data_IF_338711275598
#
_entry.id   IF_338711275598
#
_cell.length_a   1.000
_cell.length_b   1.000
_cell.length_c   1.000
_cell.angle_alpha   90.00
_cell.angle_beta   90.00
_cell.angle_gamma   90.00
#
_symmetry.space_group_name_H-M   'P 1'
#
loop_
_entity.id
_entity.type
_entity.pdbx_description
1 polymer ?
#
# COMPACT_ATOMS: atom_id res chain seq x y z
N UNK A 1 -74.01 28.92 -63.60
CA UNK A 1 -75.41 29.77 -63.08
C UNK A 1 -75.26 29.13 -61.38
N UNK A 2 -75.26 29.96 -60.53
CA UNK A 2 -75.49 29.85 -58.96
C UNK A 2 -74.06 29.05 -58.49
N UNK A 3 -73.25 30.06 -57.58
CA UNK A 3 -73.06 30.42 -56.20
C UNK A 3 -73.29 29.44 -55.33
N UNK A 4 -72.63 30.02 -54.48
CA UNK A 4 -72.52 29.46 -52.39
C UNK A 4 -71.63 28.68 -52.35
N UNK A 5 -70.60 28.91 -51.65
CA UNK A 5 -70.33 29.30 -50.12
C UNK A 5 -70.51 27.88 -49.22
N UNK A 6 -69.87 27.02 -48.85
CA UNK A 6 -69.20 26.99 -47.15
C UNK A 6 -69.47 26.07 -46.35
N UNK A 7 -68.12 25.78 -45.34
CA UNK A 7 -68.33 25.00 -44.17
C UNK A 7 -68.18 22.94 -44.32
N UNK A 8 -66.92 22.59 -44.23
CA UNK A 8 -66.12 21.71 -42.92
C UNK A 8 -66.55 20.80 -42.78
N UNK A 9 -66.51 19.60 -42.95
CA UNK A 9 -66.87 17.87 -42.84
C UNK A 9 -65.05 17.18 -43.19
N UNK A 10 -64.63 17.58 -41.93
CA UNK A 10 -63.41 16.06 -41.65
C UNK A 10 -64.05 14.85 -41.55
N UNK A 11 -63.46 13.93 -42.08
CA UNK A 11 -63.52 12.88 -41.70
C UNK A 11 -63.19 11.44 -43.18
N UNK A 12 -62.29 10.87 -43.14
CA UNK A 12 -62.26 9.43 -43.31
C UNK A 12 -61.93 9.26 -45.02
N UNK A 13 -60.67 9.25 -45.22
CA UNK A 13 -59.73 8.03 -46.50
C UNK A 13 -59.19 6.88 -45.88
N UNK A 14 -59.36 5.79 -45.91
CA UNK A 14 -59.05 4.61 -45.34
C UNK A 14 -57.87 4.65 -46.37
N UNK A 15 -56.66 4.62 -46.36
CA UNK A 15 -55.91 3.78 -46.94
C UNK A 15 -54.94 2.92 -45.68
N UNK A 16 -55.06 1.09 -46.10
CA UNK A 16 -54.86 0.58 -45.23
C UNK A 16 -53.59 0.13 -45.48
N UNK A 17 -52.85 0.09 -43.98
CA UNK A 17 -51.35 -0.25 -43.58
C UNK A 17 -51.62 -1.46 -42.43
N UNK A 18 -51.16 -2.39 -43.65
CA UNK A 18 -51.00 -3.50 -42.72
C UNK A 18 -50.13 -3.52 -41.66
N UNK A 19 -50.42 -3.00 -40.67
CA UNK A 19 -49.79 -3.40 -39.26
C UNK A 19 -50.02 -5.07 -38.83
N UNK A 20 -48.63 -5.72 -38.95
CA UNK A 20 -48.79 -6.91 -38.30
C UNK A 20 -48.59 -6.61 -37.37
N UNK A 21 -49.34 -6.83 -36.26
CA UNK A 21 -48.68 -6.94 -35.10
C UNK A 21 -48.07 -7.76 -34.48
N UNK A 22 -46.41 -7.57 -34.61
CA UNK A 22 -45.80 -8.03 -34.04
C UNK A 22 -45.93 -7.60 -32.47
N UNK A 23 -47.02 -8.62 -31.46
CA UNK A 23 -47.19 -9.27 -30.40
C UNK A 23 -45.57 -9.58 -29.93
N UNK A 24 -44.37 -9.16 -29.88
CA UNK A 24 -43.77 -8.71 -29.50
C UNK A 24 -44.21 -9.78 -27.56
N UNK A 25 -44.00 -10.72 -27.97
CA UNK A 25 -43.78 -11.54 -26.26
C UNK A 25 -43.18 -10.68 -25.51
N UNK A 26 -44.38 -9.96 -24.59
CA UNK A 26 -43.84 -9.04 -23.39
C UNK A 26 -44.54 -10.00 -22.52
N UNK A 27 -44.03 -11.52 -22.36
CA UNK A 27 -43.92 -12.08 -21.39
C UNK A 27 -42.69 -12.73 -21.03
N UNK A 28 -41.83 -11.84 -20.74
CA UNK A 28 -40.73 -12.53 -20.10
C UNK A 28 -41.29 -13.37 -18.90
N UNK A 29 -40.52 -14.77 -19.12
CA UNK A 29 -41.05 -16.01 -18.35
C UNK A 29 -40.39 -15.69 -17.03
N UNK A 30 -41.27 -15.08 -15.79
CA UNK A 30 -41.00 -14.63 -14.09
C UNK A 30 -40.15 -15.91 -13.74
N UNK A 31 -39.18 -15.87 -14.00
CA UNK A 31 -38.09 -17.34 -13.51
C UNK A 31 -38.67 -17.18 -12.05
N UNK A 32 -38.55 -18.55 -11.63
CA UNK A 32 -39.43 -19.17 -10.34
C UNK A 32 -39.40 -17.82 -9.36
N UNK A 33 -40.40 -17.87 -8.70
CA UNK A 33 -41.01 -16.80 -7.92
C UNK A 33 -41.08 -18.05 -6.50
N UNK A 34 -40.14 -16.99 -5.27
CA UNK A 34 -40.67 -18.02 -3.66
C UNK A 34 -40.73 -16.84 -2.81
N UNK A 35 -41.63 -17.28 -1.80
CA UNK A 35 -42.22 -16.21 -0.80
C UNK A 35 -41.35 -16.58 -0.13
N UNK A 36 -40.18 -15.18 0.56
CA UNK A 36 -39.47 -14.89 1.39
C UNK A 36 -40.36 -14.07 2.61
N UNK A 37 -40.45 -15.03 3.85
CA UNK A 37 -41.28 -14.09 4.99
C UNK A 37 -40.54 -14.86 5.97
N UNK A 38 -39.43 -13.32 7.29
CA UNK A 38 -39.17 -13.88 8.53
C UNK A 38 -39.64 -12.67 9.17
N UNK A 39 -39.16 -13.52 10.52
CA UNK A 39 -38.46 -12.12 11.57
C UNK A 39 -37.51 -12.45 12.12
N UNK A 40 -36.52 -11.65 12.84
CA UNK A 40 -35.32 -12.19 13.57
C UNK A 40 -34.68 -10.79 13.89
N UNK A 41 -33.82 -11.12 14.89
CA UNK A 41 -33.12 -10.03 15.66
C UNK A 41 -31.65 -10.26 14.78
N UNK A 42 -31.14 -9.18 14.40
CA UNK A 42 -29.94 -9.12 14.03
C UNK A 42 -29.01 -8.02 14.84
N UNK A 43 -27.76 -8.20 14.87
CA UNK A 43 -26.60 -6.90 14.87
C UNK A 43 -26.01 -6.49 14.12
N UNK A 44 -25.78 -5.01 13.78
CA UNK A 44 -25.10 -4.68 12.89
C UNK A 44 -23.62 -4.98 12.81
N UNK A 45 -22.41 -5.16 11.81
CA UNK A 45 -21.28 -4.83 11.85
C UNK A 45 -20.88 -4.17 10.91
N UNK A 46 -19.42 -3.53 11.04
CA UNK A 46 -18.32 -2.61 9.89
C UNK A 46 -19.36 -2.91 8.67
N UNK A 47 -19.41 -1.65 7.97
CA UNK A 47 -19.60 -2.06 6.57
C UNK A 47 -19.00 -2.41 5.33
N UNK A 48 -18.77 -3.49 4.75
CA UNK A 48 -17.62 -3.57 4.22
C UNK A 48 -17.67 -2.80 2.74
N UNK A 49 -18.71 -2.29 2.20
CA UNK A 49 -18.16 -1.14 1.59
C UNK A 49 -17.14 -0.20 1.60
N UNK A 50 -16.31 -0.30 0.30
CA UNK A 50 -15.51 1.09 0.19
C UNK A 50 -15.56 2.32 0.51
N UNK A 51 -15.04 2.64 1.42
CA UNK A 51 -15.24 4.58 1.99
C UNK A 51 -16.65 4.53 2.75
N UNK A 52 -17.11 3.42 3.51
CA UNK A 52 -17.98 3.35 4.66
C UNK A 52 -17.29 2.68 5.64
N UNK A 53 -15.67 2.23 5.82
CA UNK A 53 -15.31 2.17 7.18
C UNK A 53 -15.56 3.05 8.33
N UNK A 54 -16.25 3.78 8.69
CA UNK A 54 -16.65 3.69 9.92
C UNK A 54 -18.10 4.04 10.23
N UNK A 55 -18.71 3.32 9.48
CA UNK A 55 -20.48 3.05 9.41
C UNK A 55 -20.29 1.62 10.18
N UNK A 56 -21.88 1.34 9.98
CA UNK A 56 -22.22 0.28 10.21
C UNK A 56 -23.43 -0.60 9.55
N UNK A 57 -23.60 -1.65 9.25
CA UNK A 57 -24.39 -2.20 8.00
C UNK A 57 -25.23 -3.11 9.12
N UNK A 58 -26.15 -3.72 8.75
CA UNK A 58 -27.02 -5.46 9.10
C UNK A 58 -27.61 -5.29 7.62
N UNK A 59 -27.11 -6.23 7.12
CA UNK A 59 -27.66 -6.98 6.22
C UNK A 59 -28.74 -7.84 5.97
N UNK A 60 -29.85 -7.70 5.39
CA UNK A 60 -31.16 -8.32 5.80
C UNK A 60 -31.70 -9.26 4.64
N UNK A 61 -31.44 -8.93 3.41
CA UNK A 61 -31.43 -9.66 2.29
C UNK A 61 -30.06 -9.51 1.66
N UNK A 62 -29.29 -10.21 1.41
CA UNK A 62 -28.06 -10.26 0.41
C UNK A 62 -28.33 -10.07 -0.80
N UNK A 63 -27.26 -9.50 -1.21
CA UNK A 63 -27.30 -9.27 -2.85
C UNK A 63 -26.94 -10.57 -3.62
N UNK A 64 -27.22 -11.19 -4.93
CA UNK A 64 -27.24 -12.30 -5.35
C UNK A 64 -27.07 -11.83 -6.73
N UNK A 65 -26.28 -12.31 -7.97
CA UNK A 65 -26.53 -12.43 -9.67
C UNK A 65 -27.99 -12.87 -9.60
N UNK A 66 -28.74 -11.97 -10.37
CA UNK A 66 -29.86 -12.11 -10.97
C UNK A 66 -30.86 -12.18 -10.13
N UNK A 67 -31.15 -11.85 -8.86
CA UNK A 67 -32.12 -12.10 -7.70
C UNK A 67 -32.50 -10.61 -7.41
N UNK A 68 -34.22 -10.70 -7.61
CA UNK A 68 -34.69 -9.15 -7.28
C UNK A 68 -35.79 -9.60 -6.18
N UNK A 69 -35.48 -8.99 -5.04
CA UNK A 69 -36.33 -9.06 -3.61
C UNK A 69 -37.96 -7.77 -3.91
N UNK A 70 -38.49 -7.96 -3.64
CA UNK A 70 -39.90 -6.92 -3.53
C UNK A 70 -41.24 -7.24 -2.87
N UNK A 71 -41.36 -6.53 -1.80
CA UNK A 71 -42.01 -6.59 -0.58
C UNK A 71 -42.07 -5.51 0.42
N UNK A 72 -42.20 -6.07 1.73
CA UNK A 72 -41.99 -4.93 2.66
C UNK A 72 -41.14 -5.40 4.19
N UNK A 73 -40.56 -4.73 4.61
CA UNK A 73 -39.87 -5.05 5.88
C UNK A 73 -40.42 -4.14 7.13
N UNK A 74 -41.12 -4.42 8.44
CA UNK A 74 -40.73 -3.65 9.97
C UNK A 74 -39.83 -3.91 10.43
N UNK A 75 -39.19 -2.85 11.23
CA UNK A 75 -38.31 -3.02 11.87
C UNK A 75 -38.45 -2.55 13.52
N UNK A 76 -37.75 -2.60 14.35
CA UNK A 76 -37.46 -2.03 15.53
C UNK A 76 -35.89 -1.97 15.98
N UNK A 77 -34.82 -0.53 16.19
CA UNK A 77 -34.02 -1.02 16.77
C UNK A 77 -33.21 -0.09 17.93
N UNK A 78 -32.33 -0.36 18.54
CA UNK A 78 -31.85 0.07 19.96
C UNK A 78 -31.22 1.21 19.63
N UNK A 79 -30.86 1.95 18.30
CA UNK A 79 -30.19 3.30 17.61
C UNK A 79 -30.76 3.36 16.49
N UNK A 80 -31.06 4.76 16.03
CA UNK A 80 -31.35 5.05 15.04
C UNK A 80 -30.94 4.59 13.72
N UNK A 81 -31.66 4.61 12.45
CA UNK A 81 -30.94 3.94 11.62
C UNK A 81 -31.83 4.44 9.87
N UNK A 82 -30.61 3.96 8.91
CA UNK A 82 -31.17 4.07 7.85
C UNK A 82 -31.17 2.95 7.05
N UNK A 83 -32.62 3.02 5.86
CA UNK A 83 -32.60 2.02 4.81
C UNK A 83 -31.64 2.05 4.02
N UNK A 84 -30.93 1.15 3.50
CA UNK A 84 -29.85 0.72 2.23
C UNK A 84 -30.67 -0.17 1.49
N UNK A 85 -31.04 0.04 0.01
CA UNK A 85 -31.40 -0.57 -0.71
C UNK A 85 -30.36 -0.92 -2.00
N UNK A 86 -30.41 -1.87 -2.51
CA UNK A 86 -28.91 -1.69 -3.60
C UNK A 86 -29.60 -2.44 -4.95
N UNK A 87 -28.93 -1.98 -5.59
CA UNK A 87 -29.90 -2.51 -7.15
C UNK A 87 -28.40 -2.53 -8.22
N UNK A 88 -28.76 -4.17 -8.81
CA UNK A 88 -27.96 -4.77 -9.62
C UNK A 88 -27.50 -3.53 -11.22
N UNK A 89 -26.76 -3.22 -11.20
CA UNK A 89 -26.10 -2.91 -12.23
C UNK A 89 -24.20 -3.20 -12.69
N UNK A 90 -24.40 -2.73 -14.34
CA UNK A 90 -22.93 -2.80 -14.73
C UNK A 90 -22.28 -1.80 -15.03
N UNK A 91 -20.55 -1.88 -14.87
CA UNK A 91 -19.46 -0.91 -14.66
C UNK A 91 -20.07 0.41 -15.91
N UNK A 92 -20.75 0.00 -17.36
CA UNK A 92 -21.15 0.68 -17.97
C UNK A 92 -22.42 1.65 -17.68
N UNK A 93 -23.03 1.52 -16.38
CA UNK A 93 -24.39 1.63 -15.96
C UNK A 93 -24.05 2.74 -15.05
N UNK A 94 -22.37 3.21 -14.52
CA UNK A 94 -22.36 3.99 -13.73
C UNK A 94 -22.15 5.59 -14.10
N UNK A 95 -23.33 6.18 -13.72
CA UNK A 95 -23.34 7.63 -14.24
C UNK A 95 -23.13 8.65 -13.17
N UNK A 96 -22.90 8.06 -12.25
CA UNK A 96 -23.21 9.18 -11.08
C UNK A 96 -23.62 9.04 -9.78
N UNK A 97 -24.84 7.67 -9.99
CA UNK A 97 -25.20 7.64 -8.97
C UNK A 97 -24.61 6.93 -8.12
N UNK A 98 -24.79 6.97 -6.34
CA UNK A 98 -24.76 6.80 -5.23
C UNK A 98 -24.20 4.97 -5.65
N UNK A 99 -22.62 4.85 -5.55
CA UNK A 99 -22.62 3.04 -5.60
C UNK A 99 -22.03 2.41 -4.38
N UNK A 100 -21.75 0.89 -4.07
CA UNK A 100 -21.53 0.38 -3.01
C UNK A 100 -20.87 -0.69 -3.98
N UNK A 101 -20.19 -0.98 -3.51
CA UNK A 101 -19.01 -2.62 -3.88
C UNK A 101 -18.17 -2.54 -2.92
N UNK A 102 -17.91 -3.88 -2.65
CA UNK A 102 -16.60 -4.30 -1.36
C UNK A 102 -15.29 -4.50 -2.24
N UNK A 103 -15.41 -4.98 -3.53
CA UNK A 103 -14.17 -5.61 -4.12
C UNK A 103 -13.67 -4.80 -5.51
N UNK A 104 -14.84 -3.64 -5.50
CA UNK A 104 -14.17 -2.48 -6.86
C UNK A 104 -14.52 -3.44 -8.19
N UNK A 105 -15.12 -4.70 -8.08
CA UNK A 105 -15.18 -5.29 -9.38
C UNK A 105 -17.15 -5.85 -9.52
N UNK A 106 -17.82 -5.80 -8.43
CA UNK A 106 -19.03 -5.65 -8.39
C UNK A 106 -19.88 -4.61 -7.74
N UNK A 107 -19.81 -3.76 -8.29
CA UNK A 107 -21.15 -2.87 -7.94
C UNK A 107 -22.41 -2.79 -8.26
N UNK A 108 -22.79 -2.02 -7.12
CA UNK A 108 -24.27 -2.24 -7.15
C UNK A 108 -24.67 -0.82 -7.13
N UNK A 109 -25.47 -0.04 -7.68
CA UNK A 109 -26.25 1.04 -7.46
C UNK A 109 -26.74 1.48 -6.13
N UNK A 110 -26.66 2.59 -5.09
CA UNK A 110 -27.43 2.67 -3.76
C UNK A 110 -28.68 3.34 -3.71
N UNK A 111 -29.52 3.04 -3.28
CA UNK A 111 -30.48 3.88 -2.47
C UNK A 111 -30.33 4.11 -1.31
N UNK A 112 -30.45 5.16 -0.65
CA UNK A 112 -30.24 5.24 1.02
C UNK A 112 -31.31 6.47 1.41
N UNK A 113 -32.08 5.85 2.39
CA UNK A 113 -33.10 6.71 2.54
C UNK A 113 -33.13 6.96 4.17
N UNK A 114 -32.41 7.84 3.99
CA UNK A 114 -32.55 8.78 5.13
C UNK A 114 -33.50 9.48 6.12
N UNK A 115 -33.88 7.94 7.28
CA UNK A 115 -34.72 8.05 7.91
C UNK A 115 -34.73 8.17 9.47
N UNK A 116 -33.33 8.28 9.75
CA UNK A 116 -32.75 8.23 11.09
C UNK A 116 -34.13 7.78 12.17
N UNK A 117 -34.44 6.45 12.37
CA UNK A 117 -35.52 6.24 13.21
C UNK A 117 -35.21 4.82 13.78
N UNK A 118 -35.75 4.52 14.77
CA UNK A 118 -35.25 3.55 16.02
C UNK A 118 -36.82 2.43 15.39
N UNK A 119 -37.51 2.87 14.46
CA UNK A 119 -39.04 1.67 14.00
C UNK A 119 -39.59 2.36 13.18
N UNK A 120 -39.68 1.73 12.02
CA UNK A 120 -40.59 1.97 10.83
C UNK A 120 -41.11 0.74 10.39
N UNK A 121 -42.21 1.24 8.85
CA UNK A 121 -42.42 0.38 8.21
C UNK A 121 -41.66 0.51 6.26
N UNK A 122 -41.41 -0.15 5.73
CA UNK A 122 -41.11 0.21 4.51
C UNK A 122 -41.01 -1.09 3.26
N UNK A 123 -41.49 -0.47 2.12
CA UNK A 123 -41.85 -0.89 1.08
C UNK A 123 -40.45 -1.04 0.31
N UNK A 124 -40.13 -1.99 -0.32
CA UNK A 124 -38.81 -2.06 -1.33
C UNK A 124 -38.75 -2.78 -2.19
N UNK A 125 -38.41 -2.46 -3.19
CA UNK A 125 -37.81 -3.39 -4.20
C UNK A 125 -36.20 -2.96 -4.72
N UNK A 126 -35.43 -4.53 -4.65
CA UNK A 126 -33.80 -4.64 -5.13
C UNK A 126 -33.46 -5.73 -5.00
N UNK A 127 -31.93 -6.07 -5.08
CA UNK A 127 -31.29 -7.00 -5.33
C UNK A 127 -30.66 -7.04 -3.65
N UNK A 128 -30.98 -6.17 -3.11
CA UNK A 128 -30.75 -6.03 -1.57
C UNK A 128 -31.38 -5.43 -0.85
N UNK A 129 -30.84 -5.68 0.66
CA UNK A 129 -31.91 -5.21 1.80
C UNK A 129 -31.06 -5.14 2.54
N UNK A 130 -30.56 -3.35 3.29
CA UNK A 130 -30.21 -3.52 4.46
C UNK A 130 -30.57 -2.28 5.73
N UNK A 131 -30.15 -2.59 6.86
CA UNK A 131 -30.13 -0.68 7.76
C UNK A 131 -28.70 -0.66 7.99
N UNK A 132 -28.44 0.80 8.16
CA UNK A 132 -27.64 1.56 7.82
C UNK A 132 -27.19 2.55 8.81
N UNK A 133 -26.15 2.53 9.54
CA UNK A 133 -26.04 3.76 10.52
C UNK A 133 -24.77 4.39 10.16
N UNK A 134 -24.44 5.95 9.83
CA UNK A 134 -23.08 6.92 10.00
C UNK A 134 -22.33 6.65 10.95
N UNK A 135 -22.57 5.98 12.16
CA UNK A 135 -21.54 5.59 13.43
C UNK A 135 -20.93 4.69 13.19
N UNK A 136 -19.88 4.61 13.73
CA UNK A 136 -19.42 3.36 14.18
C UNK A 136 -19.82 2.27 15.55
N UNK A 137 -20.74 2.76 16.24
CA UNK A 137 -20.84 2.30 17.19
C UNK A 137 -21.76 0.82 17.02
N UNK A 138 -21.91 0.15 17.05
CA UNK A 138 -22.80 -1.23 16.65
C UNK A 138 -24.23 -0.96 17.49
N UNK A 139 -25.30 -1.53 16.50
CA UNK A 139 -27.04 -1.25 16.92
C UNK A 139 -27.10 -2.82 16.74
N UNK A 140 -28.17 -3.04 17.21
CA UNK A 140 -29.43 -4.28 17.26
C UNK A 140 -30.51 -4.06 16.58
N UNK A 141 -31.33 -4.31 15.92
CA UNK A 141 -32.36 -4.31 15.08
C UNK A 141 -33.46 -5.77 14.83
N UNK A 142 -34.44 -5.78 15.18
CA UNK A 142 -35.61 -6.79 14.78
C UNK A 142 -36.15 -6.66 13.96
N UNK A 143 -36.22 -7.75 12.62
CA UNK A 143 -36.81 -7.56 11.55
C UNK A 143 -37.67 -8.09 11.17
N UNK A 144 -38.91 -8.31 10.62
CA UNK A 144 -39.54 -8.71 10.27
C UNK A 144 -39.94 -8.43 8.31
N UNK A 145 -39.63 -9.33 7.54
CA UNK A 145 -39.75 -9.09 6.32
C UNK A 145 -41.12 -10.24 5.62
N UNK A 146 -42.02 -9.69 4.37
CA UNK A 146 -42.76 -10.05 4.21
C UNK A 146 -42.72 -9.67 2.88
N UNK A 147 -42.53 -10.70 1.61
CA UNK A 147 -42.26 -10.59 0.16
C UNK A 147 -42.15 -11.61 -0.89
N UNK A 148 -41.16 -11.61 -1.70
CA UNK A 148 -41.08 -12.24 -2.98
C UNK A 148 -39.92 -12.07 -3.44
N UNK A 149 -39.17 -13.61 -3.89
CA UNK A 149 -37.79 -13.57 -4.66
C UNK A 149 -37.87 -14.35 -6.09
N UNK A 150 -37.83 -13.09 -6.78
CA UNK A 150 -38.00 -13.40 -8.29
C UNK A 150 -35.96 -13.82 -8.96
N UNK A 151 -36.18 -14.76 -9.82
CA UNK A 151 -34.96 -14.69 -10.85
C UNK A 151 -34.16 -16.07 -9.99
N UNK A 152 -32.84 -16.43 -10.25
CA UNK A 152 -32.04 -17.35 -9.78
C UNK A 152 -30.66 -16.85 -9.10
N UNK A 153 -30.84 -17.55 -7.93
CA UNK A 153 -31.27 -18.64 -7.05
C UNK A 153 -32.33 -17.85 -6.12
N UNK A 154 -33.04 -18.86 -5.89
CA UNK A 154 -34.57 -18.50 -5.37
C UNK A 154 -34.15 -18.55 -3.89
N UNK A 155 -33.50 -19.23 -3.26
CA UNK A 155 -32.79 -19.80 -1.78
C UNK A 155 -32.50 -18.41 -1.66
N UNK A 156 -32.97 -17.61 -0.87
CA UNK A 156 -32.14 -16.67 0.67
C UNK A 156 -31.16 -17.50 1.17
N UNK A 157 -29.67 -17.61 0.31
CA UNK A 157 -28.82 -17.66 1.10
C UNK A 157 -28.43 -16.35 2.09
N UNK A 158 -29.10 -16.42 2.96
CA UNK A 158 -28.61 -15.82 4.20
C UNK A 158 -27.18 -15.92 4.59
N UNK A 159 -26.74 -15.16 3.91
CA UNK A 159 -24.85 -15.15 3.77
C UNK A 159 -24.93 -14.37 5.59
N UNK A 160 -24.80 -15.38 6.46
CA UNK A 160 -24.32 -14.71 7.60
C UNK A 160 -22.97 -14.26 6.99
N UNK A 161 -22.77 -12.96 6.54
CA UNK A 161 -21.28 -11.92 6.85
C UNK A 161 -21.19 -12.54 8.22
N UNK A 162 -20.73 -13.76 8.67
CA UNK A 162 -19.49 -13.88 9.07
C UNK A 162 -18.50 -13.27 8.74
N UNK A 163 -18.10 -11.80 8.80
CA UNK A 163 -17.28 -11.42 8.96
C UNK A 163 -16.82 -12.77 10.30
N UNK A 164 -15.85 -13.80 9.71
CA UNK A 164 -14.74 -14.51 10.21
C UNK A 164 -13.91 -13.70 10.75
N UNK A 165 -13.78 -13.67 12.06
CA UNK A 165 -12.92 -12.28 12.57
C UNK A 165 -11.63 -12.71 12.51
N UNK A 166 -11.10 -12.59 11.54
CA UNK A 166 -10.09 -13.60 11.32
C UNK A 166 -9.09 -12.98 12.38
N UNK A 167 -7.98 -14.14 12.54
CA UNK A 167 -7.34 -13.34 14.12
C UNK A 167 -6.64 -12.76 13.69
N UNK A 168 -6.65 -11.77 14.70
CA UNK A 168 -6.16 -10.64 14.72
C UNK A 168 -4.75 -10.49 15.60
N UNK A 169 -3.76 -10.06 15.13
CA UNK A 169 -2.44 -10.12 16.62
C UNK A 169 -2.43 -8.32 15.91
N UNK A 170 -2.17 -7.77 16.99
CA UNK A 170 -1.77 -6.21 17.37
C UNK A 170 -0.92 -6.15 18.27
N UNK A 171 0.36 -6.37 17.69
CA UNK A 171 2.05 -6.39 18.48
C UNK A 171 1.52 -4.54 18.82
N UNK A 172 2.45 -5.24 20.62
CA UNK A 172 2.71 -3.68 21.00
C UNK A 172 3.99 -3.02 20.54
N UNK A 173 3.86 -1.82 20.23
CA UNK A 173 5.32 -0.92 19.37
C UNK A 173 5.60 -1.52 18.38
N UNK A 174 4.38 -1.97 17.83
CA UNK A 174 4.69 -2.32 15.87
C UNK A 174 5.49 -1.63 15.64
N UNK A 175 4.94 -0.39 15.91
CA UNK A 175 6.07 1.10 14.71
C UNK A 175 6.49 2.05 16.61
N UNK A 176 7.75 2.40 15.76
CA UNK A 176 8.71 3.43 16.63
C UNK A 176 9.31 4.54 15.90
N UNK A 177 9.58 5.55 16.15
CA UNK A 177 10.04 6.39 16.01
C UNK A 177 11.55 6.30 15.75
N UNK A 178 12.29 6.40 15.02
CA UNK A 178 13.69 6.63 14.24
C UNK A 178 14.20 7.90 13.84
N UNK A 179 14.89 8.87 14.63
CA UNK A 179 15.43 9.71 14.05
C UNK A 179 16.87 9.95 13.59
N UNK A 180 17.14 9.79 12.68
CA UNK A 180 18.52 9.38 12.02
C UNK A 180 19.15 10.90 11.89
N UNK A 181 20.36 11.15 12.12
CA UNK A 181 21.15 12.56 11.36
C UNK A 181 21.40 12.52 9.89
N UNK A 182 21.18 13.62 9.10
CA UNK A 182 21.35 13.63 8.37
C UNK A 182 22.24 14.36 7.84
N UNK A 183 22.80 14.24 6.70
CA UNK A 183 24.52 15.28 5.90
C UNK A 183 24.11 16.06 4.79
N UNK A 184 24.49 16.45 4.33
CA UNK A 184 24.85 17.65 3.25
C UNK A 184 25.51 17.27 2.02
N UNK A 185 25.09 16.81 0.89
CA UNK A 185 26.27 16.63 0.13
C UNK A 185 25.69 17.40 -1.32
N UNK A 186 26.56 17.32 -2.15
CA UNK A 186 26.28 18.00 -3.69
C UNK A 186 26.00 17.02 -5.01
N UNK A 187 25.02 17.47 -5.51
CA UNK A 187 25.16 16.80 -6.96
C UNK A 187 24.38 18.22 -8.13
N UNK A 188 25.71 18.17 -8.52
CA UNK A 188 25.47 19.23 -9.87
C UNK A 188 25.29 20.75 -9.37
N UNK A 189 26.01 21.09 -7.91
CA UNK A 189 25.97 22.17 -7.65
C UNK A 189 25.11 22.25 -6.68
N UNK A 190 24.18 21.51 -6.64
CA UNK A 190 23.06 21.74 -5.74
C UNK A 190 22.79 21.39 -4.44
N UNK A 191 22.37 21.24 -3.37
CA UNK A 191 22.33 20.37 -2.06
C UNK A 191 21.37 18.84 -2.15
N UNK A 192 21.97 18.33 -1.68
CA UNK A 192 21.22 16.99 -1.19
C UNK A 192 21.60 16.82 0.05
N UNK A 193 20.14 16.39 0.66
CA UNK A 193 20.63 16.03 2.11
C UNK A 193 20.18 13.92 2.24
N UNK A 194 20.82 13.59 2.66
CA UNK A 194 21.10 11.65 3.03
C UNK A 194 21.48 11.21 4.38
N UNK A 195 21.40 10.36 4.40
CA UNK A 195 21.88 9.45 5.81
C UNK A 195 22.96 8.25 5.52
N UNK A 196 23.17 7.72 6.45
CA UNK A 196 23.86 6.63 6.18
C UNK A 196 23.65 5.93 7.19
N UNK A 197 23.37 4.55 6.99
CA UNK A 197 22.58 3.51 7.68
C UNK A 197 23.74 2.09 7.53
N UNK A 198 24.75 1.95 6.67
CA UNK A 198 25.37 0.96 6.52
C UNK A 198 27.01 0.84 5.82
N UNK A 199 28.05 0.30 5.78
CA UNK A 199 29.39 0.72 5.58
C UNK A 199 29.46 -1.18 5.17
N UNK A 200 29.64 -1.51 4.23
CA UNK A 200 31.07 -2.71 3.87
C UNK A 200 31.94 -2.96 4.65
N UNK A 201 32.43 -1.89 5.73
CA UNK A 201 33.67 -1.99 6.36
C UNK A 201 33.83 -0.92 7.73
N UNK A 202 34.14 -2.47 8.67
CA UNK A 202 33.86 -1.87 10.10
C UNK A 202 34.78 -0.96 10.58
N UNK A 203 35.81 -0.13 10.22
CA UNK A 203 36.36 0.66 9.92
C UNK A 203 35.99 2.22 9.76
N UNK A 204 35.09 2.04 8.67
CA UNK A 204 34.60 3.19 7.92
C UNK A 204 33.20 3.17 8.76
N UNK A 205 32.19 2.42 9.50
CA UNK A 205 31.52 2.45 9.87
C UNK A 205 31.11 2.39 11.22
N UNK A 206 32.70 2.77 12.11
CA UNK A 206 32.96 3.53 13.15
C UNK A 206 33.48 4.78 12.77
N UNK A 207 34.45 4.99 11.94
CA UNK A 207 34.07 6.36 11.74
C UNK A 207 33.48 7.44 11.67
N UNK A 208 32.01 7.02 10.46
CA UNK A 208 30.89 8.00 10.48
C UNK A 208 29.82 7.53 11.62
N UNK A 209 30.15 6.53 12.70
CA UNK A 209 29.35 6.60 14.04
C UNK A 209 29.43 7.44 14.72
N UNK A 210 31.04 7.66 14.65
CA UNK A 210 31.22 8.05 15.85
C UNK A 210 31.05 10.30 15.37
N UNK A 211 31.33 10.69 14.20
CA UNK A 211 30.90 11.44 14.12
C UNK A 211 29.43 11.51 13.96
N UNK A 212 28.46 10.68 13.34
CA UNK A 212 26.87 11.19 13.65
C UNK A 212 26.46 10.81 14.51
N UNK A 213 26.83 10.23 15.89
CA UNK A 213 26.47 9.79 16.90
C UNK A 213 25.43 8.93 16.88
N UNK A 214 25.53 8.03 15.78
CA UNK A 214 24.22 7.13 15.38
C UNK A 214 25.09 5.74 14.72
N UNK A 215 24.40 4.62 15.13
CA UNK A 215 24.95 3.14 14.73
C UNK A 215 24.77 3.29 13.22
N UNK A 216 26.10 3.25 12.28
CA UNK A 216 26.34 2.62 10.98
C UNK A 216 26.61 0.94 11.13
N UNK A 217 25.54 0.36 10.75
CA UNK A 217 25.63 -0.97 10.46
C UNK A 217 27.14 -1.86 9.68
N UNK A 218 27.64 -2.64 9.75
CA UNK A 218 28.70 -3.42 9.45
C UNK A 218 27.67 -4.41 8.46
N UNK A 219 28.35 -4.30 7.03
CA UNK A 219 27.88 -5.46 6.04
C UNK A 219 28.36 -5.79 5.02
N UNK A 220 29.28 -7.06 5.70
CA UNK A 220 30.69 -7.43 4.27
C UNK A 220 29.95 -7.20 3.13
N UNK A 221 28.81 -7.89 3.32
CA UNK A 221 27.83 -8.31 1.19
C UNK A 221 27.97 -7.07 0.31
N UNK A 222 27.50 -5.88 0.81
CA UNK A 222 27.60 -5.00 0.00
C UNK A 222 28.62 -4.74 -0.79
N UNK A 223 29.65 -4.73 -0.23
CA UNK A 223 30.93 -4.42 -0.86
C UNK A 223 30.99 -5.81 -2.33
N UNK A 224 30.27 -7.13 -2.43
CA UNK A 224 30.28 -7.61 -3.46
C UNK A 224 29.28 -7.45 -4.45
N UNK A 225 28.58 -6.35 -4.15
CA UNK A 225 27.44 -5.76 -5.36
C UNK A 225 27.86 -5.95 -6.34
N UNK A 226 27.60 -6.15 -7.67
CA UNK A 226 28.29 -6.20 -9.22
C UNK A 226 27.83 -3.84 -8.87
N UNK A 227 29.07 -3.65 -9.94
CA UNK A 227 29.10 -2.35 -9.86
C UNK A 227 28.37 -1.16 -10.50
N UNK A 228 27.60 -2.02 -11.56
CA UNK A 228 26.26 -1.92 -12.15
C UNK A 228 24.89 -1.16 -10.81
N UNK A 229 25.11 -1.61 -9.95
CA UNK A 229 24.26 -1.38 -9.24
C UNK A 229 24.75 -0.42 -7.80
N UNK A 230 25.84 0.28 -8.35
CA UNK A 230 26.58 0.87 -7.29
C UNK A 230 26.90 2.38 -7.71
N UNK A 231 26.01 3.45 -6.92
CA UNK A 231 26.76 4.65 -7.55
C UNK A 231 27.91 5.06 -6.72
N UNK A 232 28.40 6.33 -7.45
CA UNK A 232 29.88 7.16 -7.10
C UNK A 232 29.67 7.95 -6.05
N UNK A 233 29.90 8.22 -4.97
CA UNK A 233 30.24 9.11 -3.69
C UNK A 233 31.70 9.32 -3.93
N UNK A 234 32.10 10.50 -3.93
CA UNK A 234 33.20 11.42 -4.09
C UNK A 234 33.26 11.87 -2.31
N UNK A 235 34.39 11.43 -1.43
CA UNK A 235 34.68 11.89 0.07
C UNK A 235 35.80 12.68 -0.53
N UNK A 236 36.28 13.64 0.11
CA UNK A 236 37.51 14.18 0.63
C UNK A 236 38.54 13.95 1.51
N UNK A 237 39.42 13.99 1.29
CA UNK A 237 40.87 13.51 2.12
C UNK A 237 41.66 14.97 2.92
N UNK A 238 41.38 15.86 1.91
CA UNK A 238 42.08 17.44 1.99
C UNK A 238 41.54 18.51 1.82
N UNK A 239 41.87 19.57 1.56
CA UNK A 239 41.42 20.47 0.86
C UNK A 239 40.77 21.39 1.42
N UNK A 240 39.76 22.31 0.73
CA UNK A 240 38.85 23.14 1.23
C UNK A 240 38.08 22.59 2.70
N UNK A 241 37.99 22.99 3.87
CA UNK A 241 37.82 22.55 5.34
C UNK A 241 36.14 22.89 5.36
N UNK A 242 35.31 21.68 5.51
CA UNK A 242 34.05 21.87 5.56
C UNK A 242 33.31 20.63 6.36
N UNK A 243 32.19 20.40 6.07
CA UNK A 243 31.50 19.28 6.96
C UNK A 243 31.49 17.73 6.50
N UNK A 244 32.15 17.68 4.98
CA UNK A 244 32.41 16.23 4.87
C UNK A 244 32.43 15.28 5.47
N UNK A 245 32.68 14.13 5.39
CA UNK A 245 33.17 12.89 6.53
C UNK A 245 34.21 13.10 7.28
N UNK A 246 35.56 13.58 6.42
CA UNK A 246 36.77 13.66 6.76
C UNK A 246 36.69 15.15 7.09
N UNK A 247 35.92 15.81 7.51
CA UNK A 247 36.29 17.22 7.48
C UNK A 247 36.23 18.25 6.92
N UNK A 248 36.15 17.89 5.19
CA UNK A 248 36.83 19.06 4.17
C UNK A 248 34.96 19.14 3.56
N UNK A 249 35.46 19.48 2.39
CA UNK A 249 33.85 20.41 1.52
C UNK A 249 33.08 19.05 1.20
N UNK A 250 31.90 19.01 1.02
CA UNK A 250 31.07 18.45 0.88
C UNK A 250 31.37 16.91 0.08
N UNK A 251 30.49 15.93 0.51
CA UNK A 251 30.54 14.61 -0.16
C UNK A 251 29.90 15.31 -2.01
N UNK A 252 30.12 14.70 -2.75
CA UNK A 252 29.83 14.86 -4.42
C UNK A 252 28.91 13.42 -5.05
N UNK A 253 27.98 13.56 -4.92
CA UNK A 253 27.00 12.32 -5.88
C UNK A 253 27.26 12.16 -6.82
N UNK A 254 26.83 11.13 -7.84
CA UNK A 254 27.23 11.02 -8.89
C UNK A 254 25.39 10.95 -9.55
N UNK A 255 24.53 10.33 -9.30
CA UNK A 255 23.34 10.45 -9.29
C UNK A 255 22.23 10.99 -8.06
N UNK A 256 21.07 11.25 -8.52
CA UNK A 256 19.73 11.25 -7.31
C UNK A 256 18.53 10.77 -7.84
N UNK A 257 17.58 9.89 -6.74
CA UNK A 257 16.67 9.88 -7.53
C UNK A 257 15.90 9.96 -8.78
N UNK A 258 15.99 11.19 -9.37
CA UNK A 258 15.61 11.67 -10.38
C UNK A 258 16.17 11.10 -11.71
N UNK A 259 17.21 10.37 -11.55
CA UNK A 259 17.84 9.77 -12.75
C UNK A 259 17.51 8.29 -12.42
N UNK A 260 16.26 7.92 -12.45
CA UNK A 260 15.88 6.34 -12.07
C UNK A 260 16.26 5.25 -12.59
N UNK A 261 17.30 4.71 -13.57
CA UNK A 261 17.65 3.96 -14.26
C UNK A 261 19.22 4.36 -13.33
N UNK A 262 20.24 5.16 -13.06
CA UNK A 262 21.07 5.43 -12.17
C UNK A 262 20.76 5.14 -10.66
N UNK A 263 19.94 5.32 -10.17
CA UNK A 263 19.56 5.62 -8.56
C UNK A 263 19.68 4.47 -8.12
N UNK A 264 20.27 4.39 -6.94
CA UNK A 264 20.36 3.15 -5.64
C UNK A 264 21.07 3.84 -4.47
N UNK A 265 20.62 3.49 -3.28
CA UNK A 265 20.70 4.38 -2.13
C UNK A 265 23.05 3.79 -1.74
N UNK A 266 23.05 2.38 -2.26
CA UNK A 266 24.27 1.57 -2.23
C UNK A 266 25.38 2.89 -3.29
N UNK A 267 26.21 3.29 -2.18
CA UNK A 267 27.47 4.17 -3.00
C UNK A 267 29.35 3.71 -2.76
N UNK A 268 29.45 2.92 -4.00
CA UNK A 268 30.81 3.18 -3.96
C UNK A 268 31.89 4.41 -3.12
N UNK A 269 32.70 4.40 -2.43
CA UNK A 269 33.19 5.29 -1.88
C UNK A 269 34.72 5.42 -3.37
N UNK A 270 34.71 6.97 -3.56
CA UNK A 270 36.14 6.99 -3.88
C UNK A 270 36.59 8.41 -3.51
N UNK A 271 37.81 8.43 -2.45
CA UNK A 271 38.50 9.61 -1.95
C UNK A 271 39.11 10.15 -3.04
N UNK A 272 39.36 11.26 -2.53
CA UNK A 272 39.90 12.22 -2.97
C UNK A 272 40.34 13.26 -2.28
N UNK A 273 41.59 13.67 -3.41
CA UNK A 273 42.73 14.42 -2.41
C UNK A 273 43.45 15.09 -3.44
N UNK A 274 43.35 16.40 -2.72
CA UNK A 274 44.00 17.32 -4.03
C UNK A 274 45.81 17.06 -4.10
N UNK A 275 46.29 17.29 -4.61
CA UNK A 275 48.18 17.12 -4.79
C UNK A 275 48.16 18.40 -4.78
N UNK A 276 49.94 17.68 -3.46
CA UNK A 276 51.06 18.98 -3.59
C UNK A 276 51.15 20.43 -4.44
N UNK A 277 50.84 21.44 -3.53
CA UNK A 277 51.28 22.40 -4.19
C UNK A 277 49.87 23.17 -5.11
N UNK A 278 48.98 22.04 -5.04
CA UNK A 278 47.41 22.57 -6.01
C UNK A 278 46.88 23.81 -5.17
N UNK A 279 46.15 24.43 -5.60
CA UNK A 279 45.26 25.60 -5.06
C UNK A 279 43.88 25.17 -4.60
N UNK A 280 42.99 24.11 -4.09
CA UNK A 280 42.06 23.56 -3.59
C UNK A 280 40.83 24.66 -3.64
N UNK A 281 39.50 24.25 -4.04
CA UNK A 281 38.90 24.77 -4.50
C UNK A 281 37.66 24.07 -4.17
N UNK A 282 36.23 24.27 -4.03
CA UNK A 282 35.28 23.62 -4.22
C UNK A 282 34.42 23.12 -5.42
N UNK A 283 34.26 21.52 -5.26
CA UNK A 283 34.25 21.07 -6.82
C UNK A 283 32.54 21.16 -6.55
N UNK A 284 32.08 21.31 -7.36
CA UNK A 284 30.30 20.95 -7.18
C UNK A 284 29.83 19.98 -8.14
N UNK A 285 30.17 19.05 -8.95
CA UNK A 285 29.27 17.89 -9.56
C UNK A 285 30.57 16.84 -9.63
N UNK A 286 30.20 15.73 -9.83
CA UNK A 286 30.62 14.24 -10.50
C UNK A 286 32.06 14.73 -11.39
N UNK A 287 31.14 15.75 -12.60
CA UNK A 287 32.16 16.25 -13.65
C UNK A 287 33.09 16.87 -13.32
N UNK A 288 33.25 17.46 -12.24
CA UNK A 288 34.43 18.74 -12.17
C UNK A 288 35.17 18.37 -11.31
N UNK A 289 35.02 16.84 -10.60
CA UNK A 289 35.64 15.98 -9.77
C UNK A 289 37.06 15.08 -10.76
N UNK A 290 36.26 14.62 -11.45
CA UNK A 290 36.58 13.72 -12.90
C UNK A 290 37.50 14.51 -13.71
N UNK A 291 37.02 16.07 -14.11
CA UNK A 291 37.72 16.61 -14.71
C UNK A 291 39.34 17.33 -13.77
N UNK A 292 39.40 17.51 -12.19
CA UNK A 292 40.13 17.97 -11.64
C UNK A 292 41.19 17.05 -11.75
N UNK A 293 40.54 15.62 -11.40
CA UNK A 293 41.52 14.68 -11.62
C UNK A 293 42.34 14.08 -13.02
N UNK A 294 41.67 14.43 -14.11
CA UNK A 294 42.65 14.32 -15.45
C UNK A 294 43.06 15.21 -15.23
N UNK A 295 42.71 16.98 -15.26
CA UNK A 295 44.00 17.79 -15.01
C UNK A 295 44.60 18.00 -13.90
N UNK A 296 45.26 16.26 -13.65
CA UNK A 296 46.01 16.27 -12.62
C UNK A 296 46.00 16.99 -11.06
N UNK A 297 44.90 17.60 -10.87
CA UNK A 297 44.86 18.11 -9.67
C UNK A 297 44.76 17.68 -8.32
N UNK A 298 43.86 16.45 -8.33
CA UNK A 298 43.38 15.62 -7.19
C UNK A 298 44.22 14.41 -7.81
N UNK A 299 44.19 13.31 -7.13
CA UNK A 299 44.53 11.91 -6.99
C UNK A 299 43.06 11.32 -6.22
N UNK A 300 42.28 9.81 -7.02
CA UNK A 300 41.55 9.19 -6.52
C UNK A 300 42.15 7.87 -6.12
N UNK A 301 41.46 7.15 -5.16
CA UNK A 301 41.53 6.26 -4.34
C UNK A 301 40.06 5.51 -4.16
N UNK A 302 40.59 4.24 -5.70
CA UNK A 302 39.26 3.29 -4.93
C UNK A 302 39.32 2.77 -3.49
N UNK A 303 38.39 2.72 -2.94
CA UNK A 303 38.55 2.20 -1.33
C UNK A 303 38.03 0.32 -1.67
N UNK A 304 37.13 0.43 -2.65
CA UNK A 304 36.85 -0.69 -2.63
C UNK A 304 35.38 -0.74 -1.28
N UNK A 305 35.31 0.40 -0.91
CA UNK A 305 33.98 0.19 0.46
C UNK A 305 33.26 0.67 -0.65
N UNK A 306 31.92 0.03 0.23
CA UNK A 306 30.35 0.59 -0.31
C UNK A 306 30.09 0.70 1.06
N UNK A 307 28.94 1.89 1.32
CA UNK A 307 28.03 2.32 2.19
C UNK A 307 26.59 2.19 1.40
N UNK A 308 25.89 2.24 2.40
CA UNK A 308 24.20 2.27 2.26
C UNK A 308 23.98 4.12 2.72
N UNK A 309 23.44 4.83 1.31
CA UNK A 309 23.68 6.36 1.87
C UNK A 309 22.60 6.64 0.85
N UNK A 310 20.86 6.12 1.83
CA UNK A 310 19.73 6.84 1.13
C UNK A 310 19.84 8.20 1.08
N UNK A 311 19.10 9.13 -0.27
CA UNK A 311 18.63 10.06 -0.43
C UNK A 311 17.60 10.78 0.44
N UNK A 312 17.50 11.83 1.22
CA UNK A 312 16.19 12.46 1.83
C UNK A 312 15.40 13.49 1.23
N UNK A 313 16.01 14.38 0.88
CA UNK A 313 15.91 15.64 0.06
C UNK A 313 16.92 16.02 -1.37
N UNK A 314 16.48 16.36 -2.25
CA UNK A 314 17.44 15.87 -3.26
C UNK A 314 16.91 17.52 -4.34
N UNK A 315 17.65 17.88 -5.22
CA UNK A 315 17.41 18.52 -6.59
C UNK A 315 15.57 18.26 -7.13
N UNK A 316 14.59 19.07 -6.90
CA UNK A 316 12.91 18.97 -7.39
C UNK A 316 12.42 17.80 -6.64
N UNK A 317 12.81 17.05 -5.49
CA UNK A 317 12.17 16.22 -4.76
C UNK A 317 13.29 15.87 -3.54
N UNK A 318 11.81 14.61 -2.44
CA UNK A 318 12.05 14.72 -1.26
C UNK A 318 11.68 13.42 -1.42
N UNK A 319 11.96 12.49 -0.33
CA UNK A 319 10.83 10.95 0.08
C UNK A 319 9.82 11.63 0.73
N UNK A 320 8.56 10.77 0.68
CA UNK A 320 7.12 11.59 1.13
C UNK A 320 7.55 11.79 2.70
N UNK A 321 6.89 12.82 3.10
CA UNK A 321 6.83 13.37 4.48
C UNK A 321 5.14 12.48 4.46
N UNK A 322 4.76 11.54 5.13
CA UNK A 322 3.91 11.23 5.86
C UNK A 322 2.15 12.58 6.48
N UNK A 323 1.38 11.99 5.96
CA UNK A 323 0.25 13.20 6.79
C UNK A 323 -0.51 12.60 8.47
N UNK A 324 -0.47 11.49 8.44
CA UNK A 324 -0.11 11.31 10.17
C UNK A 324 1.23 10.76 10.30
N UNK A 325 1.66 12.17 11.09
CA UNK A 325 2.49 12.72 11.73
C UNK A 325 2.87 11.35 12.78
N UNK A 326 1.74 10.73 13.69
CA UNK A 326 1.54 10.09 14.68
C UNK A 326 2.02 8.74 14.57
N UNK A 327 3.31 8.20 15.37
CA UNK A 327 3.52 6.17 15.35
C UNK A 327 2.43 5.88 15.98
N UNK A 328 2.13 4.79 15.70
CA UNK A 328 1.10 3.99 16.17
C UNK A 328 1.04 2.89 15.75
N UNK A 329 0.26 2.05 16.62
CA UNK A 329 0.40 0.45 16.27
C UNK A 329 -0.65 0.34 14.85
N UNK A 330 -0.83 0.60 14.50
CA UNK A 330 -1.92 0.34 13.46
C UNK A 330 -1.22 1.19 12.60
N UNK A 331 -0.28 1.95 12.41
CA UNK A 331 -0.28 3.03 11.16
C UNK A 331 0.60 1.42 10.72
N UNK A 332 -0.06 1.92 8.86
CA UNK A 332 0.06 1.01 7.75
C UNK A 332 1.58 1.54 6.77
N UNK A 333 2.39 0.63 6.57
CA UNK A 333 3.31 0.96 5.33
C UNK A 333 2.85 2.26 3.91
N UNK A 334 1.92 2.02 4.03
CA UNK A 334 1.27 3.33 3.03
C UNK A 334 1.30 4.80 3.43
N UNK A 335 1.32 5.79 2.39
CA UNK A 335 1.56 7.34 3.05
C UNK A 335 2.90 7.89 3.23
N UNK A 336 3.82 7.17 2.86
CA UNK A 336 5.26 7.69 3.88
C UNK A 336 5.68 6.58 4.77
N UNK A 337 7.27 6.76 4.52
CA UNK A 337 8.31 6.46 5.47
C UNK A 337 8.73 7.58 6.97
N UNK A 338 8.23 8.82 6.59
CA UNK A 338 9.14 9.79 7.07
C UNK A 338 7.51 10.45 7.99
N UNK A 339 7.82 10.79 9.27
CA UNK A 339 7.10 11.63 9.59
C UNK A 339 7.45 13.06 10.04
N UNK A 340 9.13 12.94 10.27
CA UNK A 340 9.29 14.57 10.00
C UNK A 340 10.73 14.53 9.44
N UNK A 341 11.13 15.87 8.81
CA UNK A 341 12.44 16.24 8.36
C UNK A 341 12.95 17.03 9.25
N UNK A 342 13.70 17.87 9.51
CA UNK A 342 14.07 18.72 10.35
C UNK A 342 15.96 19.53 9.63
N UNK A 343 15.91 20.37 8.68
CA UNK A 343 16.23 21.00 8.06
C UNK A 343 17.56 21.86 8.97
N UNK A 344 16.95 22.33 10.50
CA UNK A 344 18.04 23.05 11.17
C UNK A 344 18.99 22.21 12.56
N UNK A 345 18.01 21.34 12.49
CA UNK A 345 18.73 19.91 13.62
C UNK A 345 19.39 19.03 12.50
N UNK A 346 19.55 18.98 11.30
CA UNK A 346 20.06 17.89 10.37
C UNK A 346 19.46 16.44 10.88
N UNK A 347 18.13 16.14 10.65
CA UNK A 347 17.69 14.79 11.30
C UNK A 347 16.50 14.92 10.54
N UNK A 348 16.36 13.67 10.47
CA UNK A 348 15.48 12.89 9.82
C UNK A 348 14.39 11.92 10.77
N UNK A 349 13.32 11.63 11.07
CA UNK A 349 12.31 10.71 11.93
C UNK A 349 11.59 9.86 10.87
N UNK A 350 12.28 8.68 10.99
CA UNK A 350 11.41 7.43 10.13
C UNK A 350 10.29 6.88 10.90
N UNK A 351 9.31 5.92 10.39
CA UNK A 351 8.80 5.17 11.30
C UNK A 351 9.41 3.96 10.67
N UNK A 352 9.88 2.89 12.25
CA UNK A 352 10.76 2.06 12.17
C UNK A 352 9.60 0.71 12.31
N UNK A 353 9.72 -0.22 11.87
CA UNK A 353 8.62 -1.09 11.43
C UNK A 353 9.32 -2.42 12.17
N UNK A 354 8.32 -3.25 12.99
CA UNK A 354 8.64 -3.97 13.66
C UNK A 354 8.74 -5.70 12.74
N UNK A 355 9.67 -6.41 13.25
CA UNK A 355 9.56 -7.57 12.47
C UNK A 355 10.27 -8.81 13.60
N UNK A 356 10.36 -10.14 12.89
CA UNK A 356 11.27 -11.18 13.98
C UNK A 356 12.01 -11.58 13.26
N UNK A 357 13.22 -10.99 13.70
CA UNK A 357 14.83 -11.49 13.23
C UNK A 357 14.58 -13.36 12.83
N UNK A 358 15.46 -14.16 12.35
CA UNK A 358 15.52 -15.14 12.44
C UNK A 358 15.80 -16.41 13.65
N UNK A 359 15.91 -15.82 15.09
CA UNK A 359 15.79 -16.32 16.34
C UNK A 359 14.66 -15.90 16.74
N UNK A 360 13.70 -15.42 16.43
CA UNK A 360 12.35 -14.80 17.06
C UNK A 360 12.72 -13.09 17.95
N UNK A 361 13.92 -13.12 17.76
CA UNK A 361 13.74 -11.54 18.70
C UNK A 361 13.67 -10.67 17.66
N UNK A 362 12.70 -9.58 18.41
CA UNK A 362 12.14 -8.20 17.71
C UNK A 362 13.53 -7.61 17.01
N UNK A 363 12.90 -7.44 15.99
CA UNK A 363 13.79 -6.40 14.85
C UNK A 363 13.44 -5.16 14.58
N UNK A 364 14.17 -3.78 14.11
CA UNK A 364 13.09 -2.72 13.96
C UNK A 364 14.00 -2.10 12.57
N UNK A 365 13.29 -1.97 11.29
CA UNK A 365 13.81 -1.48 10.32
C UNK A 365 12.84 -0.47 9.37
N UNK A 366 13.34 0.07 8.80
CA UNK A 366 13.28 1.45 8.28
C UNK A 366 13.45 0.81 6.29
N UNK A 367 12.56 1.48 5.67
CA UNK A 367 12.45 1.44 4.49
C UNK A 367 12.71 2.98 3.54
N UNK A 368 13.84 2.99 2.67
CA UNK A 368 14.36 3.76 2.34
C UNK A 368 14.37 4.15 0.59
N UNK A 369 14.00 3.16 -0.40
CA UNK A 369 13.95 2.53 -1.05
C UNK A 369 13.75 1.45 -1.35
N UNK A 370 12.64 1.14 -2.76
CA UNK A 370 12.27 0.11 -3.28
C UNK A 370 12.23 0.10 -4.81
N UNK A 371 12.24 -1.59 -5.06
CA UNK A 371 11.63 -2.01 -6.47
C UNK A 371 10.92 -3.34 -6.41
N UNK A 372 10.02 -3.41 -7.26
CA UNK A 372 9.57 -2.84 -8.24
C UNK A 372 8.76 -1.08 -7.73
N UNK A 373 7.89 -0.20 -9.33
CA UNK A 373 8.08 1.03 -8.91
C UNK A 373 6.20 0.89 -7.83
N UNK A 374 5.56 -0.29 -7.89
CA UNK A 374 4.59 0.04 -7.55
C UNK A 374 4.19 -0.10 -5.81
N UNK A 375 5.50 -0.69 -5.16
CA UNK A 375 5.41 -0.53 -3.81
C UNK A 375 6.05 0.16 -2.96
N UNK A 376 7.03 0.72 -4.46
CA UNK A 376 8.18 2.32 -4.04
C UNK A 376 6.70 3.05 -3.45
N UNK A 377 5.94 3.72 -4.58
CA UNK A 377 5.00 4.58 -4.60
C UNK A 377 4.12 4.26 -3.90
N UNK A 378 3.42 3.29 -3.33
CA UNK A 378 2.52 2.94 -1.79
C UNK A 378 3.14 3.05 -0.57
N UNK A 379 4.59 2.85 -0.71
CA UNK A 379 5.14 2.96 0.41
C UNK A 379 5.78 4.71 0.38
N UNK A 380 5.94 5.75 -0.52
CA UNK A 380 6.02 6.79 -0.55
C UNK A 380 7.57 6.87 -0.22
N UNK A 381 8.37 6.18 -0.83
CA UNK A 381 9.66 5.70 -1.00
C UNK A 381 10.86 6.26 -2.67
N UNK A 382 12.08 6.35 -3.34
CA UNK A 382 12.54 6.27 -4.39
C UNK A 382 12.12 4.73 -4.51
N UNK A 383 12.26 4.77 -5.97
CA UNK A 383 12.47 3.82 -7.13
C UNK A 383 13.40 3.54 -7.31
N UNK A 384 14.16 2.09 -7.01
CA UNK A 384 15.54 1.91 -7.01
C UNK A 384 15.36 0.51 -8.34
N UNK A 385 15.45 0.65 -10.25
CA UNK A 385 15.43 -0.23 -10.95
C UNK A 385 16.56 -0.77 -10.71
N UNK A 386 17.83 -0.29 -10.82
CA UNK A 386 19.10 -0.84 -10.66
C UNK A 386 19.01 -2.20 -9.94
N UNK A 387 18.41 -2.14 -8.71
CA UNK A 387 18.22 -3.49 -8.07
C UNK A 387 17.22 -4.58 -8.40
N UNK A 388 16.99 -4.74 -9.90
CA UNK A 388 15.87 -5.18 -9.97
C UNK A 388 16.81 -6.63 -10.61
N UNK A 389 18.19 -6.84 -11.12
CA UNK A 389 18.53 -7.56 -11.23
C UNK A 389 19.47 -8.60 -9.78
N UNK A 390 18.88 -7.88 -8.46
CA UNK A 390 19.40 -8.65 -7.44
C UNK A 390 18.93 -9.86 -6.82
N UNK A 391 18.00 -9.77 -7.42
CA UNK A 391 16.63 -11.21 -6.98
C UNK A 391 17.81 -12.60 -6.95
N UNK A 392 18.48 -12.67 -7.66
CA UNK A 392 19.61 -13.64 -8.11
C UNK A 392 21.29 -13.66 -7.11
N UNK A 393 21.20 -12.30 -6.60
CA UNK A 393 22.78 -12.20 -5.72
C UNK A 393 22.30 -12.45 -4.72
N UNK A 394 23.65 -13.63 -4.43
CA UNK A 394 23.85 -13.85 -2.85
C UNK A 394 24.21 -13.01 -1.74
N UNK A 395 24.40 -11.60 -2.06
CA UNK A 395 24.62 -10.51 -1.25
C UNK A 395 23.35 -9.70 -0.17
N UNK A 396 22.43 -10.30 -1.24
CA UNK A 396 20.88 -9.72 -0.46
C UNK A 396 20.71 -10.98 0.82
N UNK A 397 19.88 -9.87 1.77
CA UNK A 397 19.01 -10.70 2.74
C UNK A 397 17.88 -11.25 2.18
N UNK A 398 17.14 -11.97 2.76
CA UNK A 398 15.57 -12.25 2.71
C UNK A 398 14.85 -12.14 3.70
N UNK A 399 13.63 -11.21 3.55
CA UNK A 399 12.60 -11.22 4.01
C UNK A 399 11.24 -11.94 3.78
N UNK A 400 10.82 -12.58 4.60
CA UNK A 400 9.50 -13.31 4.70
C UNK A 400 8.11 -12.12 5.35
N UNK A 401 7.31 -12.18 3.91
CA UNK A 401 6.34 -11.66 4.30
C UNK A 401 5.01 -12.16 4.34
N UNK A 402 3.61 -11.97 4.82
CA UNK A 402 2.58 -13.21 4.89
C UNK A 402 1.45 -12.16 4.31
N UNK A 403 1.02 -13.17 3.33
CA UNK A 403 -0.24 -12.46 2.34
C UNK A 403 -1.44 -12.77 2.88
N UNK A 404 -1.37 -14.27 3.78
CA UNK A 404 -3.10 -14.59 4.14
C UNK A 404 -2.83 -14.53 5.18
N UNK A 405 -3.65 -15.08 6.09
CA UNK A 405 -3.84 -16.03 7.38
C UNK A 405 -3.94 -14.59 8.77
N UNK A 406 -3.60 -15.03 9.78
CA UNK A 406 -3.51 -14.09 10.94
C UNK A 406 -3.07 -12.38 10.47
N UNK A 407 -4.34 -11.60 10.72
CA UNK A 407 -4.37 -10.02 10.51
C UNK A 407 -3.06 -9.52 11.38
N UNK A 408 -2.64 -8.59 10.71
CA UNK A 408 -1.62 -8.06 12.08
C UNK A 408 -1.14 -6.87 11.06
N UNK A 409 0.27 -6.52 11.52
CA UNK A 409 1.21 -4.97 10.91
C UNK A 409 1.95 -5.17 9.92
N UNK A 410 2.34 -6.02 9.35
CA UNK A 410 2.83 -6.42 8.21
C UNK A 410 2.92 -6.09 7.53
N UNK A 411 3.27 -5.77 6.24
CA UNK A 411 3.48 -4.93 4.90
C UNK A 411 2.22 -5.22 4.43
N UNK A 412 1.46 -6.33 3.98
CA UNK A 412 0.27 -6.68 3.51
C UNK A 412 -0.57 -6.88 4.72
N UNK A 413 -0.70 -6.54 5.65
CA UNK A 413 -1.71 -6.83 6.82
C UNK A 413 -1.84 -7.49 7.47
N UNK A 414 -0.98 -8.76 7.29
CA UNK A 414 -0.94 -9.97 7.85
C UNK A 414 -0.02 -9.69 9.23
N UNK A 415 0.17 -10.75 10.13
CA UNK A 415 1.53 -10.85 10.38
C UNK A 415 2.79 -10.18 10.58
N UNK A 416 3.61 -9.95 11.30
CA UNK A 416 4.80 -9.24 10.72
C UNK A 416 5.57 -9.94 10.35
N UNK A 417 6.98 -9.83 9.22
CA UNK A 417 7.80 -10.60 8.67
C UNK A 417 8.79 -11.12 9.36
N UNK A 418 9.44 -12.04 9.09
CA UNK A 418 10.88 -13.01 9.72
C UNK A 418 11.73 -12.69 8.81
N UNK A 419 12.69 -11.63 9.28
CA UNK A 419 14.15 -11.79 8.30
C UNK A 419 15.21 -12.84 8.74
N UNK A 420 15.67 -12.91 7.66
CA UNK A 420 16.38 -14.08 7.48
C UNK A 420 17.99 -14.43 8.19
N UNK A 421 18.06 -12.53 8.30
CA UNK A 421 19.65 -12.87 9.26
C UNK A 421 19.62 -11.24 10.21
N UNK A 422 20.10 -11.29 11.39
CA UNK A 422 20.57 -10.15 12.11
C UNK A 422 21.16 -9.54 11.71
N UNK A 423 21.05 -8.04 12.30
CA UNK A 423 22.23 -6.72 12.10
C UNK A 423 23.56 -7.30 12.07
N UNK A 424 23.65 -8.06 13.48
CA UNK A 424 25.22 -8.65 14.24
C UNK A 424 25.66 -9.84 13.58
N UNK A 425 24.71 -10.40 12.67
CA UNK A 425 25.36 -11.52 11.74
C UNK A 425 26.54 -10.89 10.46
N UNK A 426 27.40 -11.75 10.22
CA UNK A 426 28.55 -11.44 9.39
C UNK A 426 27.40 -11.06 7.61
N UNK A 427 26.82 -12.07 7.47
CA UNK A 427 25.79 -12.52 6.44
C UNK A 427 24.52 -10.92 6.34
N UNK A 428 24.76 -10.29 7.80
CA UNK A 428 23.91 -9.12 7.03
C UNK A 428 24.01 -8.42 6.24
N UNK A 429 22.58 -7.81 5.48
CA UNK A 429 22.61 -6.96 4.18
C UNK A 429 21.50 -6.30 4.55
N UNK A 430 21.76 -4.65 4.51
CA UNK A 430 20.58 -3.57 4.11
C UNK A 430 19.83 -4.16 2.73
N UNK A 431 20.23 -5.12 1.40
CA UNK A 431 19.20 -5.24 0.58
C UNK A 431 18.80 -6.41 1.07
N UNK A 432 17.19 -6.10 0.96
CA UNK A 432 16.26 -7.35 0.82
C UNK A 432 15.43 -7.77 -0.32
N UNK A 433 15.77 -9.30 -0.19
CA UNK A 433 14.52 -9.53 -1.05
C UNK A 433 13.64 -10.95 -0.46
N UNK A 434 12.76 -9.57 -0.89
CA UNK A 434 11.15 -10.33 -0.17
C UNK A 434 10.27 -11.53 -0.84
N UNK A 435 10.28 -12.71 0.10
CA UNK A 435 9.54 -13.56 -0.20
C UNK A 435 7.87 -13.50 0.49
N UNK A 436 6.78 -13.86 -0.60
CA UNK A 436 5.71 -13.96 0.27
C UNK A 436 5.39 -15.45 0.79
N UNK A 437 4.69 -15.39 1.68
CA UNK A 437 4.38 -16.50 2.37
C UNK A 437 2.51 -16.97 2.65
N UNK A 438 2.31 -17.72 1.38
CA UNK A 438 0.52 -17.89 1.99
C UNK A 438 0.04 -19.02 2.54
N UNK A 439 -0.15 -19.22 3.62
CA UNK A 439 -1.29 -20.60 4.10
C UNK A 439 -2.43 -20.87 3.32
N UNK A 440 -1.81 -22.47 2.81
CA UNK A 440 -3.13 -23.10 2.65
C UNK A 440 -4.57 -23.00 2.92
N UNK A 441 -4.18 -22.71 4.15
CA UNK A 441 -5.42 -23.17 5.03
C UNK A 441 -5.61 -21.56 5.83
N UNK A 442 -5.79 -20.21 5.62
CA UNK A 442 -5.68 -18.90 6.58
C UNK A 442 -6.35 -19.14 7.78
N UNK A 443 -7.48 -20.48 8.73
CA UNK A 443 -7.85 -20.66 8.89
C UNK A 443 -6.92 -21.52 10.42
N UNK A 444 -6.08 -22.14 9.64
CA UNK A 444 -5.35 -22.91 10.58
C UNK A 444 -4.05 -21.98 11.28
N UNK A 445 -3.58 -20.72 10.69
CA UNK A 445 -2.67 -20.26 10.63
C UNK A 445 -2.22 -19.70 12.16
N UNK A 446 -0.74 -20.18 12.71
CA UNK A 446 0.15 -19.39 13.26
C UNK A 446 0.90 -18.80 13.61
N UNK A 447 1.18 -18.01 14.31
CA UNK A 447 2.20 -17.29 14.21
C UNK A 447 3.72 -17.71 13.92
N UNK A 448 4.49 -17.26 13.19
CA UNK A 448 5.81 -17.69 12.68
C UNK A 448 6.54 -16.75 13.31
N UNK A 449 7.30 -17.06 14.05
CA UNK A 449 8.72 -16.04 14.51
C UNK A 449 10.00 -16.25 13.74
N UNK A 450 10.20 -17.52 13.67
CA UNK A 450 11.72 -18.02 13.07
C UNK A 450 11.28 -18.36 11.62
N UNK A 451 12.70 -18.49 11.59
CA UNK A 451 13.29 -19.26 9.52
C UNK A 451 12.76 -20.64 10.08
N UNK A 452 13.40 -21.30 11.02
CA UNK A 452 13.03 -22.50 11.20
C UNK A 452 11.15 -22.94 11.26
N UNK A 453 10.48 -22.26 11.84
CA UNK A 453 8.66 -22.43 11.87
C UNK A 453 8.53 -22.44 10.00
N UNK A 454 9.27 -21.49 9.52
CA UNK A 454 8.74 -21.35 8.21
C UNK A 454 9.33 -22.47 7.54
N UNK A 455 10.40 -23.04 7.54
CA UNK A 455 11.11 -24.41 6.92
C UNK A 455 10.04 -25.46 7.23
N UNK A 456 9.50 -25.45 8.60
CA UNK A 456 9.47 -26.54 9.44
C UNK A 456 7.52 -26.73 8.52
N UNK A 457 6.78 -25.48 8.53
CA UNK A 457 5.22 -25.30 7.67
C UNK A 457 5.55 -25.71 6.20
N UNK A 458 6.86 -25.00 5.95
CA UNK A 458 6.74 -25.03 4.42
C UNK A 458 7.06 -26.52 4.08
N UNK A 459 7.73 -27.40 4.98
CA UNK A 459 7.91 -28.90 4.95
C UNK A 459 6.71 -30.01 4.94
N UNK A 460 6.12 -29.44 5.53
CA UNK A 460 4.53 -29.82 6.03
C UNK A 460 3.38 -29.90 5.24
N UNK A 461 3.82 -29.62 4.49
CA UNK A 461 3.04 -28.10 3.56
C UNK A 461 1.80 -27.92 3.39
N UNK A 462 1.58 -26.85 4.89
CA UNK A 462 0.66 -26.32 5.41
C UNK A 462 1.20 -24.45 4.84
N UNK A 463 1.87 -24.00 4.14
CA UNK A 463 2.41 -22.41 3.76
C UNK A 463 3.07 -22.86 2.29
N UNK A 464 2.68 -22.11 1.35
CA UNK A 464 3.45 -21.90 -0.01
C UNK A 464 4.37 -20.83 0.57
N UNK A 465 5.85 -21.10 0.10
CA UNK A 465 6.99 -19.46 -0.07
C UNK A 465 7.46 -19.55 -1.49
N UNK A 466 7.13 -17.98 -1.61
CA UNK A 466 7.46 -17.23 -3.09
C UNK A 466 8.34 -16.61 -3.38
N UNK A 467 8.97 -16.29 -4.53
CA UNK A 467 9.60 -15.03 -4.39
C UNK A 467 7.93 -13.50 -4.75
N UNK A 468 8.33 -12.69 -3.94
CA UNK A 468 7.18 -11.41 -4.25
C UNK A 468 7.29 -11.32 -5.62
N UNK A 469 7.68 -10.81 -6.34
CA UNK A 469 8.12 -11.08 -7.83
C UNK A 469 8.83 -12.09 -8.47
N UNK A 470 7.83 -12.70 -9.22
CA UNK A 470 8.59 -13.60 -10.30
C UNK A 470 9.57 -13.55 -11.28
N UNK A 471 10.55 -14.35 -11.06
CA UNK A 471 11.72 -14.20 -12.02
C UNK A 471 11.51 -14.31 -13.47
#
# INVERSE_FOLDING_TARGET
MNRFTVILIAGIFITGILTISFISNSYVDANSTKKVNFTKTITSSQDPGQGHENHQLSLILSPNEGTLYDGSMTFTSNEPVDIVVLHEITGNDVKGQPTWTIDGKTIYAMSLIDLKSKSDSFEFTGAALALHSFNSKEFTATVSVDGWIRGQPTEVIMQKIEVQKEPSLLLSRTNVAATIPMHEGLYQGNSIFYIITDSSREDYAKIITEKQSWTVQTSPLIEKMPEEVLQKIFIFKNGVRGNGIYGHQKEIFSSTPVQELEYGALNSIVEVAWKKGQNAKVLESSEDVINAEKDGRVEFTKTGVVINSPQIIWPDGQMLVRNDNKTTDDLTFSGGQITKINKDEMTVTFVAHRAWGPDGKTIYYIITDATPSGPAEIMGVPFSPVYENLITNSSAADLFQFQNGIKGSGSLGFQPGVASVNSDNESYSPIWRIYNIEWHNPEDAKILETISDIDLFKANDLISVSLARPM
#
